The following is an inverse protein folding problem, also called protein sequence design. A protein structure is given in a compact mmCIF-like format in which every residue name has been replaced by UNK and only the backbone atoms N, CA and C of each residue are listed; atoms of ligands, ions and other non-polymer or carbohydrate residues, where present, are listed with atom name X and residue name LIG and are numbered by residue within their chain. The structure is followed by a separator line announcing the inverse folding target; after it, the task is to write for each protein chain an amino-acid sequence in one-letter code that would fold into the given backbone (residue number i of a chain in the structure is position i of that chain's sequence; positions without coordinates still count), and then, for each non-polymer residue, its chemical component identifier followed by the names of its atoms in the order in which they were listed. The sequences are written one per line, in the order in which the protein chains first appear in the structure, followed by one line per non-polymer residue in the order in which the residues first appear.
data_IF_380321110136
#
_entry.id   IF_380321110136
#
_cell.length_a   1.000
_cell.length_b   1.000
_cell.length_c   1.000
_cell.angle_alpha   90.00
_cell.angle_beta   90.00
_cell.angle_gamma   90.00
#
_symmetry.space_group_name_H-M   'P 1'
#
loop_
_entity.id
_entity.type
_entity.pdbx_description
1 polymer ?
#
# COMPACT_ATOMS: atom_id res chain seq x y z
N UNK A 1 -0.64 25.52 -5.58
CA UNK A 1 1.02 24.75 -5.21
C UNK A 1 1.42 23.80 -4.08
N UNK A 2 0.61 23.89 -2.83
CA UNK A 2 0.94 23.22 -2.17
C UNK A 2 0.53 21.71 -2.05
N UNK A 3 -0.01 20.59 -3.22
CA UNK A 3 0.00 19.46 -3.28
C UNK A 3 1.38 18.82 -3.49
N UNK A 4 2.15 19.36 -4.14
CA UNK A 4 3.49 18.95 -4.48
C UNK A 4 4.22 18.31 -3.51
N UNK A 5 4.33 20.03 -2.32
CA UNK A 5 4.91 19.40 -1.15
C UNK A 5 4.42 18.48 0.05
N UNK A 6 3.01 18.22 -0.23
CA UNK A 6 2.40 17.12 0.77
C UNK A 6 2.56 15.56 0.18
N UNK A 7 2.57 15.62 -1.02
CA UNK A 7 2.83 14.38 -2.03
C UNK A 7 4.33 13.74 -1.98
N UNK A 8 5.58 15.03 -1.67
CA UNK A 8 6.81 14.75 -1.16
C UNK A 8 6.95 13.97 0.28
N UNK A 9 6.40 14.98 1.30
CA UNK A 9 6.21 14.58 2.28
C UNK A 9 5.36 13.19 2.56
N UNK A 10 4.38 12.71 2.47
CA UNK A 10 3.58 11.27 2.31
C UNK A 10 4.95 10.20 1.60
N UNK A 11 5.59 10.60 -0.02
CA UNK A 11 6.41 10.02 0.08
C UNK A 11 7.70 9.45 1.02
N UNK A 12 8.37 10.15 1.47
CA UNK A 12 8.96 10.57 2.99
C UNK A 12 8.31 10.02 3.77
N UNK A 13 6.88 9.73 4.43
CA UNK A 13 7.24 8.80 5.10
C UNK A 13 6.48 8.00 5.25
N UNK A 14 6.52 7.41 3.79
CA UNK A 14 5.82 6.07 3.50
C UNK A 14 7.55 4.89 3.11
N UNK A 15 8.36 5.73 3.03
CA UNK A 15 9.45 5.32 2.58
C UNK A 15 11.05 5.58 3.73
N UNK A 16 10.98 6.11 4.66
CA UNK A 16 11.61 6.69 5.15
C UNK A 16 11.44 6.21 6.68
N UNK A 17 12.37 4.86 6.61
CA UNK A 17 11.90 4.24 7.72
C UNK A 17 13.14 4.41 9.33
N UNK A 18 13.89 4.97 8.86
CA UNK A 18 15.26 5.69 10.07
C UNK A 18 14.37 7.13 10.48
N UNK A 19 13.86 8.11 9.74
CA UNK A 19 13.91 9.67 10.41
C UNK A 19 12.67 9.31 11.98
N UNK A 20 13.01 10.15 12.81
CA UNK A 20 12.72 10.14 14.23
C UNK A 20 10.84 10.62 13.87
N UNK A 21 11.16 11.78 12.59
CA UNK A 21 9.96 12.38 12.17
C UNK A 21 8.61 11.24 11.27
N UNK A 22 9.31 10.37 10.69
CA UNK A 22 8.74 9.33 10.55
C UNK A 22 8.19 8.30 10.92
N UNK A 23 8.96 7.82 11.86
CA UNK A 23 8.80 6.62 13.35
C UNK A 23 7.65 7.07 14.15
N UNK A 24 7.79 8.54 14.62
CA UNK A 24 6.57 9.70 15.36
C UNK A 24 5.28 9.44 14.52
N UNK A 25 5.40 10.00 13.16
CA UNK A 25 3.98 9.90 12.78
C UNK A 25 3.12 8.62 11.82
N UNK A 26 4.68 7.80 11.83
CA UNK A 26 3.76 6.46 11.89
C UNK A 26 2.75 5.73 13.29
N UNK A 27 4.13 5.89 14.04
CA UNK A 27 3.61 5.20 15.75
C UNK A 27 1.78 6.30 16.16
N UNK A 28 1.55 7.30 15.52
CA UNK A 28 0.96 8.43 16.49
C UNK A 28 -0.48 7.94 15.09
N UNK A 29 -0.15 8.11 14.24
CA UNK A 29 -1.53 7.69 13.30
C UNK A 29 -1.87 6.48 12.26
N UNK A 30 -0.69 5.78 12.42
CA UNK A 30 -0.82 4.25 11.92
C UNK A 30 -1.03 3.46 12.53
N UNK A 31 -0.51 3.33 13.59
CA UNK A 31 -0.56 2.21 15.09
C UNK A 31 -0.12 0.97 14.42
N UNK A 32 -0.62 0.07 13.84
CA UNK A 32 -0.93 -1.17 13.93
C UNK A 32 -1.25 -1.52 12.33
N UNK A 33 -1.77 -0.70 11.50
CA UNK A 33 -2.70 -0.29 10.40
C UNK A 33 -1.90 0.36 9.25
N UNK A 34 -2.11 -0.79 7.69
CA UNK A 34 -0.95 0.10 6.62
C UNK A 34 -1.53 1.74 6.92
N UNK A 35 -1.00 2.59 6.03
CA UNK A 35 -0.91 3.87 5.88
C UNK A 35 -2.11 3.84 4.97
N UNK A 36 -2.56 3.65 4.10
CA UNK A 36 -3.73 3.47 3.15
C UNK A 36 -4.90 3.82 4.22
N UNK A 37 -4.82 2.84 5.57
CA UNK A 37 -6.22 2.83 5.97
C UNK A 37 -5.97 4.16 7.01
N UNK A 38 -5.20 5.06 7.46
CA UNK A 38 -5.56 5.92 8.47
C UNK A 38 -6.13 6.61 7.99
N UNK A 39 -6.91 7.17 9.00
CA UNK A 39 -7.95 8.43 8.88
C UNK A 39 -7.55 9.80 9.44
N UNK A 40 -8.24 11.20 9.27
CA UNK A 40 -7.81 12.36 9.42
C UNK A 40 -9.08 12.90 10.71
N UNK A 41 -9.38 12.53 11.61
CA UNK A 41 -10.42 13.05 12.40
C UNK A 41 -9.42 13.74 13.44
N UNK A 42 -9.58 14.45 14.19
CA UNK A 42 -8.80 15.34 15.35
C UNK A 42 -7.51 15.65 15.04
N UNK A 43 -6.52 15.34 14.07
CA UNK A 43 -5.40 15.52 13.62
C UNK A 43 -4.54 16.84 13.38
N UNK A 44 -3.39 16.71 13.56
CA UNK A 44 -2.48 17.38 13.07
C UNK A 44 -2.68 18.51 11.85
N UNK A 45 -2.42 19.70 11.89
CA UNK A 45 -2.79 20.51 10.44
C UNK A 45 -1.65 19.74 9.06
N UNK A 46 -0.96 19.03 9.56
CA UNK A 46 0.38 18.73 8.65
C UNK A 46 -0.13 17.15 8.02
N UNK A 47 -1.02 16.64 9.10
CA UNK A 47 -1.11 15.46 8.81
C UNK A 47 -2.15 15.09 8.21
N UNK A 48 -3.41 16.49 8.63
CA UNK A 48 -4.89 16.44 7.23
C UNK A 48 -4.40 16.97 5.99
N UNK A 49 -3.49 17.96 5.95
CA UNK A 49 -3.03 18.25 4.75
C UNK A 49 -2.25 16.99 3.86
N UNK A 50 -1.49 16.24 4.27
CA UNK A 50 -1.09 14.65 3.72
C UNK A 50 -2.70 14.01 3.21
N UNK A 51 -3.15 13.95 3.90
CA UNK A 51 -4.28 13.10 3.77
C UNK A 51 -5.15 13.68 2.58
N UNK A 52 -5.11 14.67 1.93
CA UNK A 52 -5.96 14.88 0.90
C UNK A 52 -5.23 15.40 -0.17
N UNK A 53 -3.96 14.36 -0.31
CA UNK A 53 -3.32 14.18 -1.34
C UNK A 53 -2.73 12.31 -1.38
N UNK A 54 -3.20 11.86 0.07
CA UNK A 54 -2.74 10.80 -0.15
C UNK A 54 -3.23 9.45 -1.26
N UNK A 55 -4.88 9.54 -1.55
CA UNK A 55 -5.12 8.92 -2.68
C UNK A 55 -4.78 9.13 -4.01
N UNK A 56 -4.36 10.13 -4.10
CA UNK A 56 -3.65 10.80 -5.61
C UNK A 56 -2.16 10.21 -5.80
N UNK A 57 -1.91 10.30 -4.52
CA UNK A 57 -0.34 10.23 -4.53
C UNK A 57 -0.26 8.57 -4.42
N UNK A 58 -1.03 7.47 -3.56
CA UNK A 58 -0.63 6.18 -3.57
C UNK A 58 -1.07 5.56 -5.27
N UNK A 59 -2.30 6.06 -5.57
CA UNK A 59 -2.48 5.63 -6.64
C UNK A 59 -1.48 5.28 -7.95
N UNK A 60 -0.58 6.81 -8.36
CA UNK A 60 0.11 6.82 -8.54
C UNK A 60 2.23 6.29 -8.01
N UNK A 61 1.81 6.01 -7.02
CA UNK A 61 3.13 5.00 -6.60
C UNK A 61 3.34 3.57 -6.84
N UNK A 62 4.47 3.40 -7.41
CA UNK A 62 4.56 1.64 -8.28
C UNK A 62 5.48 1.05 -7.16
N UNK A 63 4.99 0.12 -6.61
CA UNK A 63 5.62 -0.86 -5.52
C UNK A 63 6.70 -1.75 -6.50
N UNK A 64 7.37 -1.75 -6.71
CA UNK A 64 8.15 -3.09 -7.62
C UNK A 64 8.70 -4.02 -6.20
N UNK A 65 7.85 -5.10 -6.67
CA UNK A 65 8.00 -6.62 -5.99
C UNK A 65 9.55 -6.84 -5.91
N UNK A 66 10.49 -6.62 -5.41
CA UNK A 66 11.91 -6.96 -5.06
C UNK A 66 11.36 -8.22 -4.30
N UNK A 67 12.32 -8.20 -2.50
CA UNK A 67 12.09 -9.29 -1.89
C UNK A 67 10.64 -9.37 -1.10
N UNK A 68 9.48 -8.82 -1.81
CA UNK A 68 8.22 -9.36 -1.83
C UNK A 68 7.74 -8.32 -0.59
N UNK A 69 8.56 -7.52 0.42
CA UNK A 69 7.87 -7.07 1.47
C UNK A 69 7.02 -6.26 1.23
N UNK A 70 6.16 -5.40 -0.03
CA UNK A 70 4.70 -5.09 -0.30
C UNK A 70 4.08 -5.63 0.18
N UNK A 71 2.76 -5.22 0.63
CA UNK A 71 1.46 -5.63 1.46
C UNK A 71 0.77 -5.26 -0.04
N UNK A 72 0.57 -7.21 0.03
CA UNK A 72 -0.45 -7.85 -1.24
C UNK A 72 -1.64 -6.90 -1.46
N UNK A 73 -2.23 -6.74 -0.23
CA UNK A 73 -3.99 -5.67 -0.48
C UNK A 73 -3.75 -4.49 -0.75
N UNK A 74 -2.63 -3.61 -0.01
CA UNK A 74 -2.93 -2.59 0.33
C UNK A 74 -1.75 -1.21 -0.34
N UNK A 75 -0.73 -1.94 -1.21
CA UNK A 75 0.43 -1.24 -1.97
C UNK A 75 0.46 -1.58 -3.46
N UNK A 76 0.52 -0.71 -4.33
CA UNK A 76 -0.17 -0.57 -5.41
C UNK A 76 1.30 -1.57 -6.31
N UNK A 77 1.62 -2.85 -5.91
CA UNK A 77 2.43 -3.16 -6.86
C UNK A 77 2.21 -4.11 -8.22
N UNK A 78 0.52 -4.11 -8.75
CA UNK A 78 0.16 -3.94 -9.80
C UNK A 78 0.19 -3.04 -10.81
N UNK A 79 0.02 -2.04 -10.56
CA UNK A 79 0.44 -0.73 -10.78
C UNK A 79 -1.33 -0.34 -11.71
N UNK A 80 -2.27 -1.29 -10.81
CA UNK A 80 -3.90 -0.96 -11.10
C UNK A 80 -4.21 -0.34 -9.35
N UNK A 81 -3.50 -0.10 -9.15
CA UNK A 81 -3.64 0.98 -7.44
C UNK A 81 -3.73 -0.39 -6.31
N UNK A 82 -3.82 -0.53 -4.95
CA UNK A 82 -3.82 -0.88 -4.15
C UNK A 82 -5.05 -2.17 -4.35
N UNK A 83 -5.27 -3.63 -4.30
CA UNK A 83 -6.29 -4.06 -4.44
C UNK A 83 -6.75 -4.36 -3.82
N UNK A 84 -6.94 -3.74 -2.83
CA UNK A 84 -8.03 -3.37 -1.28
C UNK A 84 -9.47 -2.60 -2.25
N UNK A 85 -8.75 -1.67 -3.04
CA UNK A 85 -10.29 -1.38 -3.50
C UNK A 85 -10.89 -1.77 -4.59
N UNK A 86 -10.48 -2.81 -5.23
CA UNK A 86 -10.78 -3.90 -6.07
C UNK A 86 -11.28 -4.75 -5.62
N UNK A 87 -10.93 -5.57 -4.25
CA UNK A 87 -11.06 -7.11 -4.09
C UNK A 87 -11.04 -7.06 -2.28
N UNK A 88 -11.38 -5.93 -1.65
CA UNK A 88 -11.45 -5.20 -0.34
C UNK A 88 -11.98 -6.54 0.52
N UNK A 89 -13.19 -6.66 -0.25
CA UNK A 89 -13.70 -7.57 0.66
C UNK A 89 -13.02 -9.29 0.93
N UNK A 90 -12.83 -9.27 0.08
CA UNK A 90 -11.64 -10.87 0.23
C UNK A 90 -10.36 -10.41 1.19
N UNK A 91 -9.84 -9.03 1.40
CA UNK A 91 -8.76 -9.18 2.51
C UNK A 91 -8.78 -9.91 3.79
N UNK A 92 -9.09 -11.41 3.91
CA UNK A 92 -9.23 -11.41 5.25
C UNK A 92 -7.41 -10.93 6.08
N UNK A 93 -6.76 -11.71 5.24
CA UNK A 93 -5.45 -11.72 5.80
C UNK A 93 -4.78 -10.01 5.39
N UNK A 94 -4.69 -9.11 6.36
CA UNK A 94 -4.30 -8.01 5.63
C UNK A 94 -3.13 -7.57 5.89
N UNK A 95 -2.47 -8.46 6.48
CA UNK A 95 -1.00 -8.65 7.23
C UNK A 95 -0.05 -9.48 5.79
N UNK A 96 -1.21 -9.94 5.02
CA UNK A 96 -0.32 -10.53 3.54
C UNK A 96 0.42 -9.92 2.66
N UNK A 97 1.73 -10.23 2.51
CA UNK A 97 2.69 -10.00 1.80
C UNK A 97 2.62 -10.73 0.62
N UNK A 98 3.54 -9.87 -0.43
CA UNK A 98 3.45 -10.33 -2.20
C UNK A 98 4.72 -11.54 -2.09
N UNK A 99 5.41 -11.64 -1.17
CA UNK A 99 6.01 -12.81 -1.05
C UNK A 99 5.53 -14.23 -1.03
N UNK A 100 4.56 -14.02 0.29
CA UNK A 100 3.96 -15.24 0.45
C UNK A 100 3.40 -16.02 -0.45
N UNK A 101 3.30 -15.39 -1.84
CA UNK A 101 2.34 -15.74 -2.96
C UNK A 101 3.39 -16.20 -4.25
N UNK A 102 4.67 -16.31 -4.04
CA UNK A 102 5.24 -16.46 -4.40
C UNK A 102 6.19 -17.66 -4.37
N UNK A 103 6.27 -19.04 -5.18
CA UNK A 103 7.07 -19.74 -4.90
C UNK A 103 8.09 -20.78 -5.99
N UNK A 104 9.47 -20.36 -5.66
CA UNK A 104 10.02 -20.78 -6.67
C UNK A 104 10.97 -19.73 -7.74
N UNK A 105 10.47 -18.54 -7.04
CA UNK A 105 10.09 -17.68 -8.45
C UNK A 105 9.40 -17.43 -9.42
N UNK A 106 8.13 -18.41 -9.04
CA UNK A 106 7.16 -17.68 -9.80
C UNK A 106 5.71 -17.78 -8.98
N UNK A 107 4.63 -17.14 -9.51
CA UNK A 107 3.58 -16.80 -8.67
C UNK A 107 2.68 -18.01 -8.49
N UNK A 108 2.28 -18.27 -7.37
CA UNK A 108 1.45 -19.36 -6.19
C UNK A 108 0.44 -19.02 -7.30
N UNK A 109 -0.46 -19.31 -8.33
CA UNK A 109 -1.96 -19.57 -9.27
C UNK A 109 -2.75 -19.87 -8.16
N UNK A 110 -2.85 -21.07 -7.66
CA UNK A 110 -3.87 -21.75 -7.16
C UNK A 110 -4.02 -20.71 -5.90
N UNK A 111 -3.11 -20.26 -5.22
CA UNK A 111 -3.08 -18.96 -3.84
C UNK A 111 -3.90 -17.89 -4.20
N UNK A 112 -3.08 -17.20 -5.58
CA UNK A 112 -3.94 -15.61 -6.08
C UNK A 112 -5.43 -16.31 -6.44
N UNK A 113 -5.92 -17.52 -7.30
CA UNK A 113 -7.54 -17.53 -7.96
C UNK A 113 -8.24 -17.62 -6.08
N UNK A 114 -7.59 -17.93 -4.86
CA UNK A 114 -8.47 -18.19 -3.76
C UNK A 114 -8.93 -15.99 -3.37
N UNK A 115 -7.98 -15.76 -3.74
CA UNK A 115 -7.71 -14.26 -3.34
C UNK A 115 -8.45 -13.09 -4.15
N UNK A 116 -8.15 -13.53 -5.57
CA UNK A 116 -8.38 -12.24 -6.12
C UNK A 116 -9.14 -13.27 -7.13
N UNK A 117 -10.06 -12.36 -8.48
CA UNK A 117 -10.88 -12.88 -9.68
C UNK A 117 -9.58 -13.09 -11.07
N UNK A 118 -10.59 -14.02 -11.61
CA UNK A 118 -9.76 -14.77 -12.82
C UNK A 118 -9.17 -13.58 -13.51
N UNK A 119 -9.53 -12.84 -13.74
CA UNK A 119 -9.23 -11.37 -15.00
C UNK A 119 -7.56 -10.50 -14.06
N UNK A 120 -7.79 -10.17 -12.56
CA UNK A 120 -6.92 -9.84 -11.49
C UNK A 120 -5.86 -11.06 -11.71
N UNK A 121 -5.66 -12.38 -11.45
CA UNK A 121 -5.09 -13.25 -11.76
C UNK A 121 -4.33 -13.60 -12.61
N UNK A 122 -4.59 -13.07 -13.45
CA UNK A 122 -4.45 -12.98 -15.57
C UNK A 122 -3.26 -11.98 -15.38
N UNK A 123 -3.80 -10.60 -14.69
CA UNK A 123 -2.75 -9.45 -15.65
C UNK A 123 -1.59 -9.70 -14.32
N UNK A 124 -1.93 -10.36 -13.13
CA UNK A 124 -0.91 -10.54 -11.77
C UNK A 124 0.34 -11.35 -12.67
N UNK A 125 -0.09 -12.65 -13.25
CA UNK A 125 1.37 -13.49 -13.97
C UNK A 125 1.23 -12.99 -15.36
N UNK A 126 0.91 -12.24 -16.04
CA UNK A 126 1.63 -11.88 -17.01
C UNK A 126 3.13 -10.50 -16.57
N UNK A 127 2.48 -9.95 -15.40
CA UNK A 127 3.36 -8.51 -15.39
C UNK A 127 5.12 -9.09 -14.83
#
# INVERSE_FOLDING_TARGET
MAKALFAKLWWNFRTSTSSLWSEFMWNKYCKKFHPIMAKGYGVSHVWRKMMTVKDEVEHNIWWQVKAGNSSFWFDNWTQQGALYYVDGENAIEKELKVQELIRGGEWDIQGLRSKLSEEMTTHVVKT
#
